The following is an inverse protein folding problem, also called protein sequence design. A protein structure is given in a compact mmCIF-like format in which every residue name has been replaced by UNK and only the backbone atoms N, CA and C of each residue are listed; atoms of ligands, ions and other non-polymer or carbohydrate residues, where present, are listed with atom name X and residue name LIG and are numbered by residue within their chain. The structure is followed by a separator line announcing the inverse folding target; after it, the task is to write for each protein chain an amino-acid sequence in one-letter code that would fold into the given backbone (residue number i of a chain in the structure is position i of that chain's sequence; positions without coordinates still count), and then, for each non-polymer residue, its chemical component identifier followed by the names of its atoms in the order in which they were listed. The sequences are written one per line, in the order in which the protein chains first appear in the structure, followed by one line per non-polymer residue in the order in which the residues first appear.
data_IF_748297265842
#
_entry.id   IF_748297265842
#
_cell.length_a   1.000
_cell.length_b   1.000
_cell.length_c   1.000
_cell.angle_alpha   90.00
_cell.angle_beta   90.00
_cell.angle_gamma   90.00
#
_symmetry.space_group_name_H-M   'P 1'
#
loop_
_entity.id
_entity.type
_entity.pdbx_description
1 polymer ?
#
# COMPACT_ATOMS: atom_id res chain seq x y z
N UNK A 1 -18.88 12.67 -10.64
CA UNK A 1 -16.83 12.17 -10.83
C UNK A 1 -16.30 13.71 -10.93
N UNK A 2 -16.18 14.39 -9.96
CA UNK A 2 -15.12 15.72 -9.67
C UNK A 2 -14.07 15.53 -10.32
N UNK A 3 -13.55 16.39 -10.88
CA UNK A 3 -11.73 16.22 -10.70
C UNK A 3 -10.96 16.60 -9.34
N UNK A 4 -11.49 16.33 -8.61
CA UNK A 4 -10.79 16.63 -7.23
C UNK A 4 -10.25 15.47 -6.58
N UNK A 5 -10.95 13.80 -6.83
CA UNK A 5 -10.71 12.91 -6.24
C UNK A 5 -9.34 12.22 -7.50
N UNK A 6 -8.47 13.14 -8.23
CA UNK A 6 -7.93 12.25 -9.22
C UNK A 6 -6.57 12.93 -8.57
N UNK A 7 -6.21 13.95 -7.62
CA UNK A 7 -5.43 14.41 -6.94
C UNK A 7 -4.89 13.71 -5.70
N UNK A 8 -5.15 13.07 -5.22
CA UNK A 8 -5.10 12.38 -3.47
C UNK A 8 -3.93 11.11 -3.90
N UNK A 9 -3.84 10.54 -5.24
CA UNK A 9 -2.94 9.72 -5.46
C UNK A 9 -1.37 10.25 -5.72
N UNK A 10 -1.52 11.94 -5.68
CA UNK A 10 -0.31 12.64 -5.62
C UNK A 10 0.52 12.50 -4.03
N UNK A 11 -0.48 12.54 -3.36
CA UNK A 11 -0.37 12.38 -1.66
C UNK A 11 -0.24 10.66 -1.01
N UNK A 12 -0.61 9.98 -1.24
CA UNK A 12 -0.56 8.48 -1.46
C UNK A 12 1.01 7.92 -1.51
N UNK A 13 1.78 8.53 -2.45
CA UNK A 13 3.02 8.55 -2.75
C UNK A 13 4.20 8.83 -1.50
N UNK A 14 3.76 10.25 -1.21
CA UNK A 14 4.19 10.54 0.20
C UNK A 14 4.49 9.85 1.84
N UNK A 15 3.92 8.67 1.83
CA UNK A 15 3.58 7.62 2.91
C UNK A 15 5.23 7.29 2.93
N UNK A 16 5.46 7.66 4.21
CA UNK A 16 6.14 7.02 4.92
C UNK A 16 5.46 5.92 5.50
N UNK A 17 5.31 4.71 4.88
CA UNK A 17 4.93 3.43 5.37
C UNK A 17 4.48 3.34 6.95
N UNK A 18 4.56 4.62 7.64
CA UNK A 18 4.06 4.47 9.34
C UNK A 18 3.55 4.07 9.87
N UNK A 19 2.74 2.96 8.51
CA UNK A 19 1.21 1.78 9.49
C UNK A 19 2.51 0.82 9.44
N UNK A 20 3.30 0.47 8.68
CA UNK A 20 4.27 -0.87 8.89
C UNK A 20 5.03 -0.59 9.67
N UNK A 21 5.65 0.06 10.71
CA UNK A 21 6.14 0.53 11.91
C UNK A 21 5.34 0.50 13.14
N UNK A 22 4.27 0.69 12.67
CA UNK A 22 2.99 0.77 13.87
C UNK A 22 2.52 -0.58 13.98
N UNK A 23 2.22 -1.46 13.16
CA UNK A 23 2.32 -2.88 13.44
C UNK A 23 3.51 -3.60 13.76
N UNK A 24 4.94 -3.11 13.55
CA UNK A 24 6.15 -4.17 13.90
C UNK A 24 6.11 -4.78 12.50
N UNK A 25 5.91 -4.63 11.17
CA UNK A 25 5.84 -5.63 10.31
C UNK A 25 7.91 -4.66 9.84
N UNK A 26 8.02 -3.87 9.75
CA UNK A 26 9.15 -3.20 8.88
C UNK A 26 9.44 -3.63 7.47
N UNK A 27 8.23 -3.87 6.52
CA UNK A 27 8.46 -4.48 5.50
C UNK A 27 8.37 -3.49 4.43
N UNK A 28 8.62 -2.13 4.34
CA UNK A 28 8.59 -1.40 3.79
C UNK A 28 9.62 -0.47 3.38
N UNK A 29 9.83 0.21 2.08
CA UNK A 29 11.24 1.07 2.54
C UNK A 29 10.77 2.44 2.76
N UNK A 30 12.02 3.06 3.26
CA UNK A 30 11.95 4.26 4.08
C UNK A 30 11.60 5.30 2.86
N UNK A 31 10.39 6.33 3.18
CA UNK A 31 9.80 7.45 2.37
C UNK A 31 9.52 8.91 3.22
N UNK A 32 9.39 9.70 2.45
CA UNK A 32 9.55 11.12 2.79
C UNK A 32 9.03 12.10 1.81
N UNK A 33 8.52 13.07 2.44
CA UNK A 33 7.48 13.90 1.58
C UNK A 33 8.92 15.07 1.03
N UNK A 34 9.46 15.64 -0.35
CA UNK A 34 9.97 16.71 -0.66
C UNK A 34 9.30 17.70 -1.45
N UNK A 35 9.56 18.69 -1.52
CA UNK A 35 9.28 19.71 -2.34
C UNK A 35 10.25 20.09 -3.31
N UNK A 36 10.95 19.61 -4.60
CA UNK A 36 11.73 19.98 -5.62
C UNK A 36 11.34 20.98 -6.58
N UNK A 37 12.59 22.06 -6.62
CA UNK A 37 12.50 22.77 -7.76
C UNK A 37 12.66 21.82 -9.45
N UNK A 38 11.63 21.99 -10.08
CA UNK A 38 12.19 20.75 -11.29
C UNK A 38 12.97 22.08 -12.61
N UNK A 39 13.30 23.21 -12.47
CA UNK A 39 14.11 23.62 -13.19
C UNK A 39 15.90 24.15 -13.14
N UNK A 40 16.10 23.79 -11.59
CA UNK A 40 17.19 23.61 -11.00
C UNK A 40 17.80 22.33 -10.45
N UNK A 41 16.33 21.42 -9.79
CA UNK A 41 17.28 20.24 -9.52
C UNK A 41 16.85 19.23 -10.20
N UNK A 42 16.03 19.08 -11.00
CA UNK A 42 15.83 17.98 -12.42
C UNK A 42 16.09 18.59 -13.36
N UNK A 43 15.39 19.43 -14.12
CA UNK A 43 15.83 19.65 -15.66
C UNK A 43 17.23 19.54 -15.95
N UNK A 44 18.09 20.34 -15.14
CA UNK A 44 19.91 20.12 -16.20
C UNK A 44 20.22 18.52 -15.31
N UNK A 45 19.87 18.05 -14.53
CA UNK A 45 20.44 16.74 -14.59
C UNK A 45 19.67 15.10 -15.33
N UNK A 46 18.52 15.41 -16.03
CA UNK A 46 17.90 14.92 -16.24
C UNK A 46 17.84 14.12 -17.66
N UNK A 47 17.80 13.19 -17.75
CA UNK A 47 17.93 11.96 -19.28
C UNK A 47 17.52 12.72 -20.29
N UNK A 48 18.03 13.17 -21.54
CA UNK A 48 17.83 13.16 -22.80
C UNK A 48 16.30 12.37 -22.84
N UNK A 49 15.42 11.84 -22.73
CA UNK A 49 14.63 10.94 -22.31
C UNK A 49 13.33 11.72 -22.09
N UNK A 50 13.77 12.22 -20.45
CA UNK A 50 12.93 13.04 -20.22
C UNK A 50 12.97 14.36 -20.33
N UNK A 51 14.28 14.95 -20.44
CA UNK A 51 14.28 16.52 -20.67
C UNK A 51 12.86 16.49 -22.31
N UNK A 52 13.18 16.07 -23.07
CA UNK A 52 12.12 16.24 -23.87
C UNK A 52 10.81 15.94 -23.69
N UNK A 53 10.15 15.57 -22.74
CA UNK A 53 9.12 15.66 -22.36
C UNK A 53 9.04 17.08 -21.06
N UNK A 54 9.09 17.36 -21.20
CA UNK A 54 8.89 18.89 -20.34
C UNK A 54 8.38 20.14 -21.07
N UNK A 55 7.30 20.56 -20.49
CA UNK A 55 6.62 21.22 -21.60
C UNK A 55 5.92 22.98 -19.97
N UNK A 56 5.60 23.95 -20.84
CA UNK A 56 4.75 25.06 -20.05
C UNK A 56 3.10 24.92 -20.20
N UNK A 57 2.30 25.40 -18.94
CA UNK A 57 1.21 25.25 -18.79
C UNK A 57 1.03 26.01 -17.94
N UNK A 58 0.37 26.95 -18.14
CA UNK A 58 -0.31 27.82 -17.26
C UNK A 58 0.58 28.71 -16.65
N UNK A 59 2.12 28.92 -16.75
CA UNK A 59 3.17 29.87 -16.24
C UNK A 59 3.88 28.14 -14.96
N UNK A 60 3.55 27.17 -15.45
CA UNK A 60 4.02 26.00 -14.21
C UNK A 60 4.81 25.53 -15.59
N UNK A 61 6.04 24.99 -14.93
CA UNK A 61 6.80 23.97 -15.01
C UNK A 61 6.48 22.54 -15.21
N UNK A 62 5.96 21.57 -16.14
CA UNK A 62 5.07 20.39 -16.13
C UNK A 62 6.36 19.08 -16.86
N UNK A 63 5.91 18.29 -16.99
CA UNK A 63 6.09 16.85 -17.71
C UNK A 63 5.34 16.15 -17.70
N UNK A 64 5.46 15.19 -18.80
CA UNK A 64 4.51 14.04 -18.76
C UNK A 64 5.68 12.26 -18.89
N UNK A 65 6.94 13.00 -19.01
CA UNK A 65 7.84 11.41 -18.77
C UNK A 65 7.33 10.58 -20.31
N UNK A 66 8.35 9.18 -19.67
CA UNK A 66 8.13 8.07 -20.92
C UNK A 66 7.58 6.81 -20.00
N UNK A 67 6.53 6.44 -19.95
CA UNK A 67 5.70 5.52 -19.30
C UNK A 67 4.80 4.29 -20.11
N UNK A 68 4.32 3.37 -20.28
CA UNK A 68 3.29 2.42 -20.65
C UNK A 68 1.90 3.57 -21.11
N UNK A 69 1.45 4.18 -20.04
CA UNK A 69 0.38 5.03 -19.46
C UNK A 69 0.24 6.92 -19.88
N UNK A 70 1.69 6.94 -20.25
CA UNK A 70 2.37 8.62 -20.22
C UNK A 70 2.30 8.85 -21.84
N UNK A 71 1.12 9.50 -22.49
CA UNK A 71 1.23 9.58 -24.10
C UNK A 71 1.44 11.06 -24.35
N UNK A 72 0.72 12.12 -23.35
CA UNK A 72 0.84 13.17 -24.27
C UNK A 72 0.91 14.23 -22.76
N UNK A 73 0.83 15.47 -23.45
CA UNK A 73 0.78 16.83 -22.30
C UNK A 73 -0.41 16.67 -21.23
N UNK A 74 -1.14 15.86 -21.76
CA UNK A 74 -2.72 15.43 -20.80
C UNK A 74 -2.60 14.81 -19.88
N UNK A 75 -1.63 13.59 -19.97
CA UNK A 75 -1.49 13.01 -18.85
C UNK A 75 -0.03 13.98 -18.10
N UNK A 76 0.22 14.78 -18.31
CA UNK A 76 1.60 16.00 -17.93
C UNK A 76 1.40 16.18 -16.05
N UNK A 77 2.34 15.82 -14.89
CA UNK A 77 2.76 16.49 -13.84
C UNK A 77 2.83 17.77 -13.89
N UNK A 78 2.39 19.36 -13.13
CA UNK A 78 2.29 20.27 -13.31
C UNK A 78 3.46 20.69 -11.77
N UNK A 79 4.36 21.36 -11.79
CA UNK A 79 4.95 22.15 -10.41
C UNK A 79 3.58 23.73 -10.45
N UNK A 80 3.53 23.67 -8.61
CA UNK A 80 3.56 25.46 -8.76
C UNK A 80 4.11 26.28 -8.95
N UNK A 81 4.00 26.91 -10.00
CA UNK A 81 5.68 27.32 -11.34
C UNK A 81 6.62 26.98 -11.47
N UNK A 82 7.30 26.49 -10.11
CA UNK A 82 8.76 25.83 -10.52
C UNK A 82 8.41 24.17 -9.13
N UNK A 83 8.10 24.54 -8.13
CA UNK A 83 7.57 23.68 -6.99
C UNK A 83 7.34 22.73 -7.19
N UNK A 84 7.72 21.13 -7.37
CA UNK A 84 6.96 20.15 -7.10
C UNK A 84 7.36 19.16 -6.11
N UNK A 85 6.11 19.57 -5.46
CA UNK A 85 5.66 17.90 -4.24
C UNK A 85 5.48 16.93 -4.70
N UNK A 86 6.31 16.23 -4.19
CA UNK A 86 6.44 14.47 -4.56
C UNK A 86 7.10 13.44 -3.03
N UNK A 87 7.24 12.24 -3.67
CA UNK A 87 7.86 11.92 -2.23
C UNK A 87 9.49 10.83 -2.94
N UNK A 88 10.36 10.94 -1.73
CA UNK A 88 11.28 10.22 -2.15
C UNK A 88 11.36 8.58 -1.56
N UNK A 89 11.33 7.86 -2.53
CA UNK A 89 11.43 6.26 -1.96
C UNK A 89 13.13 6.08 -2.03
N UNK A 90 13.45 5.27 -0.69
CA UNK A 90 14.60 5.02 -0.63
C UNK A 90 14.91 3.68 -1.58
N UNK A 91 15.76 3.71 -2.56
CA UNK A 91 16.06 1.99 -3.45
C UNK A 91 16.50 1.10 -2.33
N UNK A 92 15.99 0.20 -2.76
CA UNK A 92 16.77 -1.15 -1.51
C UNK A 92 18.03 -1.54 -2.04
N UNK A 93 19.00 -1.62 -1.23
CA UNK A 93 20.75 -1.64 -1.85
C UNK A 93 20.61 -3.06 -2.74
N UNK A 94 21.50 -2.29 -3.67
CA UNK A 94 22.07 -2.96 -4.76
C UNK A 94 22.44 -4.58 -4.39
N UNK A 95 22.76 -5.33 -3.17
CA UNK A 95 23.05 -6.98 -2.95
C UNK A 95 21.67 -7.16 -2.46
N UNK A 96 20.90 -6.40 -2.28
CA UNK A 96 19.83 -7.10 -2.31
C UNK A 96 18.61 -6.89 -3.57
N UNK A 97 19.11 -6.68 -4.54
CA UNK A 97 18.46 -6.51 -5.63
C UNK A 97 17.34 -7.79 -6.66
N UNK A 98 18.18 -9.17 -6.29
CA UNK A 98 17.43 -10.32 -6.02
C UNK A 98 16.62 -9.55 -5.89
N UNK A 99 15.61 -10.04 -6.25
CA UNK A 99 13.83 -10.23 -5.42
C UNK A 99 13.43 -10.71 -6.15
N UNK A 100 12.05 -11.78 -5.67
CA UNK A 100 11.08 -12.59 -6.57
C UNK A 100 10.44 -11.79 -6.33
N UNK A 101 9.68 -11.30 -7.46
CA UNK A 101 8.65 -11.71 -7.90
C UNK A 101 7.23 -12.61 -7.48
N UNK A 102 6.49 -12.70 -6.46
CA UNK A 102 5.46 -13.56 -6.60
C UNK A 102 4.12 -12.82 -7.26
N UNK A 103 3.30 -13.74 -8.02
CA UNK A 103 2.06 -13.71 -7.80
C UNK A 103 1.15 -13.60 -6.24
N UNK A 104 -0.26 -12.99 -6.21
CA UNK A 104 -0.60 -12.61 -4.97
C UNK A 104 -1.51 -13.81 -5.33
N UNK A 105 -2.17 -14.88 -4.71
CA UNK A 105 -3.29 -15.59 -4.60
C UNK A 105 -4.65 -14.77 -5.34
N UNK A 106 -4.67 -14.32 -4.10
CA UNK A 106 -5.81 -13.36 -4.04
C UNK A 106 -5.87 -11.85 -4.84
N UNK A 107 -5.17 -12.13 -6.39
CA UNK A 107 -5.13 -11.12 -7.35
C UNK A 107 -6.58 -11.28 -7.91
N UNK A 108 -6.75 -9.41 -8.20
CA UNK A 108 -7.89 -9.28 -9.25
C UNK A 108 -7.31 -9.94 -10.64
N UNK A 109 -8.80 -9.99 -11.74
CA UNK A 109 -8.43 -10.27 -12.87
C UNK A 109 -8.35 -9.60 -13.41
N UNK A 110 -8.55 -8.41 -13.20
CA UNK A 110 -8.26 -6.95 -13.99
C UNK A 110 -9.16 -6.99 -15.46
N UNK A 111 -9.89 -8.17 -15.87
CA UNK A 111 -10.98 -7.88 -16.72
C UNK A 111 -12.07 -7.98 -16.55
N UNK A 112 -13.02 -7.08 -17.25
CA UNK A 112 -14.38 -6.65 -17.15
C UNK A 112 -15.23 -8.07 -17.32
N UNK A 113 -16.69 -8.31 -16.76
CA UNK A 113 -17.02 -10.04 -16.38
C UNK A 113 -16.40 -10.83 -16.35
N UNK A 114 -15.27 -10.57 -15.39
CA UNK A 114 -14.04 -12.16 -15.33
C UNK A 114 -13.99 -12.08 -13.72
N UNK A 115 -14.32 -13.14 -12.84
CA UNK A 115 -14.64 -12.74 -11.23
C UNK A 115 -13.18 -13.46 -10.62
N UNK A 116 -12.49 -13.94 -9.71
CA UNK A 116 -11.41 -14.49 -9.73
C UNK A 116 -12.32 -15.96 -9.18
N UNK A 117 -11.25 -16.45 -8.93
CA UNK A 117 -11.90 -18.12 -8.13
C UNK A 117 -12.03 -17.67 -6.70
N UNK A 118 -11.50 -17.08 -5.81
CA UNK A 118 -11.88 -15.96 -4.42
C UNK A 118 -12.68 -15.46 -4.24
N UNK A 119 -13.24 -15.00 -5.30
CA UNK A 119 -14.11 -14.30 -5.39
C UNK A 119 -15.43 -14.72 -4.77
N UNK A 120 -15.72 -16.47 -5.03
CA UNK A 120 -17.09 -16.85 -5.04
C UNK A 120 -16.66 -18.68 -4.27
N UNK A 121 -15.78 -18.77 -4.21
CA UNK A 121 -15.31 -19.80 -3.52
C UNK A 121 -14.25 -19.63 -2.28
N UNK A 122 -15.57 -19.83 -0.74
CA UNK A 122 -15.16 -19.55 0.43
C UNK A 122 -14.51 -20.45 1.12
N UNK A 123 -13.72 -21.48 0.09
CA UNK A 123 -13.00 -22.47 0.63
C UNK A 123 -11.63 -22.26 0.39
N UNK A 124 -11.63 -21.18 -0.62
CA UNK A 124 -10.13 -21.14 -1.60
C UNK A 124 -8.74 -21.02 -0.61
N UNK A 125 -8.76 -20.38 0.33
CA UNK A 125 -8.12 -20.58 1.32
C UNK A 125 -6.92 -22.18 1.63
N UNK A 126 -8.00 -23.07 1.57
CA UNK A 126 -7.73 -24.35 2.38
C UNK A 126 -6.74 -24.84 0.50
N UNK A 127 -7.48 -24.57 -0.17
CA UNK A 127 -6.36 -24.82 -1.52
C UNK A 127 -4.94 -23.68 -1.61
N UNK A 128 -4.94 -22.76 -1.35
CA UNK A 128 -3.61 -21.43 -0.64
C UNK A 128 -2.72 -22.71 -0.46
N UNK A 129 -3.41 -22.69 0.89
CA UNK A 129 -2.31 -23.12 2.49
C UNK A 129 -2.01 -25.01 1.34
N UNK A 130 -2.38 -25.36 0.77
CA UNK A 130 -1.77 -26.77 0.50
C UNK A 130 -0.94 -26.95 -0.27
N UNK A 131 -0.54 -25.53 -1.07
CA UNK A 131 0.15 -25.59 -2.15
C UNK A 131 1.48 -24.66 -1.52
N UNK A 132 2.46 -24.42 -2.11
CA UNK A 132 4.05 -24.06 -2.62
C UNK A 132 3.75 -22.79 -2.96
N UNK A 133 4.29 -21.82 -1.89
CA UNK A 133 5.16 -21.34 -0.95
C UNK A 133 4.27 -21.35 0.31
N UNK A 134 2.82 -21.54 0.18
CA UNK A 134 1.89 -20.90 1.41
C UNK A 134 1.82 -22.72 2.30
N UNK A 135 2.21 -23.63 1.74
CA UNK A 135 2.00 -24.66 2.65
C UNK A 135 2.80 -25.11 3.78
N UNK A 136 4.33 -24.07 3.56
CA UNK A 136 4.77 -24.28 4.92
C UNK A 136 5.48 -22.89 4.91
N UNK A 137 6.18 -22.61 6.14
CA UNK A 137 6.96 -21.30 6.36
C UNK A 137 6.26 -20.32 6.92
N UNK A 138 6.42 -19.08 6.64
CA UNK A 138 6.06 -18.06 7.29
C UNK A 138 4.76 -17.23 5.93
N UNK A 139 5.24 -17.72 4.65
CA UNK A 139 4.80 -17.04 3.78
C UNK A 139 3.25 -16.71 3.52
N UNK A 140 2.30 -17.79 4.46
CA UNK A 140 0.73 -17.27 4.13
C UNK A 140 0.76 -16.34 5.39
N UNK A 141 1.19 -16.46 6.67
CA UNK A 141 0.75 -15.03 7.83
C UNK A 141 1.60 -13.69 7.12
N UNK A 142 2.53 -13.78 6.21
CA UNK A 142 3.16 -12.70 6.28
C UNK A 142 2.72 -11.76 4.70
N UNK A 143 1.67 -12.51 4.34
CA UNK A 143 0.98 -12.15 2.99
C UNK A 143 -0.78 -11.85 3.74
N UNK A 144 -0.96 -12.35 4.74
CA UNK A 144 -2.11 -11.79 6.00
C UNK A 144 -1.77 -10.91 7.06
N UNK A 145 -0.41 -10.45 6.88
CA UNK A 145 -0.64 -9.36 7.14
C UNK A 145 -0.41 -7.83 6.50
N UNK A 146 -0.24 -8.07 5.06
CA UNK A 146 0.34 -7.47 4.03
C UNK A 146 -1.44 -7.03 3.80
N UNK A 147 -2.26 -7.97 4.23
CA UNK A 147 -3.67 -7.57 3.83
C UNK A 147 -4.07 -6.79 4.84
N UNK A 148 -3.75 -7.21 6.22
CA UNK A 148 -4.01 -6.28 7.13
C UNK A 148 -4.02 -4.68 7.09
N UNK A 149 -2.61 -4.66 6.58
CA UNK A 149 -2.10 -2.84 5.76
C UNK A 149 -2.89 -2.73 5.13
N UNK A 150 -3.17 -3.31 3.75
CA UNK A 150 -3.68 -3.32 2.46
C UNK A 150 -5.23 -2.70 2.71
N UNK A 151 -5.64 -3.44 3.79
CA UNK A 151 -7.24 -3.01 4.32
C UNK A 151 -7.67 -2.15 4.50
N UNK A 152 -6.26 -1.81 5.73
CA UNK A 152 -6.30 0.25 6.71
C UNK A 152 -6.49 0.94 5.75
N UNK A 153 -5.09 1.00 4.54
CA UNK A 153 -4.64 2.13 3.73
C UNK A 153 -5.55 1.98 2.37
N UNK A 154 -6.59 0.58 2.56
CA UNK A 154 -7.94 0.98 0.98
C UNK A 154 -7.04 0.73 -0.27
N UNK A 155 -5.18 -0.02 -0.29
CA UNK A 155 -5.04 -0.81 -1.44
C UNK A 155 -5.55 -2.10 -2.00
N UNK A 156 -6.45 -1.75 -3.08
CA UNK A 156 -7.07 -3.21 -3.52
C UNK A 156 -6.10 -3.71 -4.57
N UNK A 157 -4.80 -3.09 -4.94
CA UNK A 157 -4.12 -3.67 -6.38
C UNK A 157 -2.41 -4.43 -6.04
N UNK A 158 -3.01 -4.95 -4.95
CA UNK A 158 -1.59 -6.09 -4.29
C UNK A 158 -1.63 -7.17 -5.13
N UNK A 159 -1.44 -7.09 -6.32
CA UNK A 159 -1.92 -8.38 -7.38
C UNK A 159 -0.42 -8.89 -7.17
N UNK A 160 0.63 -8.47 -7.26
CA UNK A 160 1.93 -8.98 -7.04
C UNK A 160 2.88 -8.68 -5.17
N UNK A 161 3.83 -9.43 -4.81
CA UNK A 161 4.50 -9.37 -3.72
C UNK A 161 5.90 -9.71 -4.10
N UNK A 162 7.11 -9.01 -3.64
CA UNK A 162 8.08 -9.12 -3.31
C UNK A 162 8.62 -10.32 -2.26
N UNK A 163 10.04 -10.65 -2.64
CA UNK A 163 10.63 -11.69 -1.04
C UNK A 163 12.30 -11.69 -1.74
N UNK A 164 13.26 -11.31 -0.82
CA UNK A 164 14.25 -11.38 -1.17
C UNK A 164 14.74 -13.36 -1.99
N UNK A 165 15.48 -13.08 -2.91
CA UNK A 165 15.48 -14.02 -3.61
C UNK A 165 16.74 -15.67 -3.36
N UNK A 166 17.88 -14.22 -2.09
CA UNK A 166 18.66 -15.21 -1.68
C UNK A 166 18.58 -15.69 -0.03
N UNK A 167 16.97 -16.02 0.35
CA UNK A 167 16.75 -16.51 1.64
C UNK A 167 15.52 -16.91 1.16
N UNK A 168 15.36 -18.02 1.62
CA UNK A 168 14.19 -19.37 2.13
C UNK A 168 13.64 -18.28 3.27
N UNK A 169 12.39 -18.35 3.14
CA UNK A 169 11.52 -18.34 4.27
C UNK A 169 11.45 -16.44 4.86
N UNK A 170 11.55 -15.83 3.42
CA UNK A 170 12.07 -14.36 3.93
C UNK A 170 10.42 -13.44 3.88
N UNK A 171 10.45 -12.74 4.68
CA UNK A 171 9.59 -11.32 4.70
C UNK A 171 9.27 -11.16 3.17
N UNK A 172 8.07 -10.92 3.39
CA UNK A 172 7.89 -10.33 2.37
C UNK A 172 8.30 -8.42 2.25
N UNK A 173 8.54 -8.32 1.24
CA UNK A 173 8.75 -6.73 0.62
C UNK A 173 7.37 -6.05 0.72
N UNK A 174 7.34 -4.75 1.15
CA UNK A 174 5.73 -3.97 0.89
C UNK A 174 5.89 -2.94 -0.55
N UNK A 175 6.17 -3.34 -0.81
CA UNK A 175 6.36 -2.26 -2.45
C UNK A 175 5.29 -1.87 -2.96
N UNK A 176 5.91 -0.94 -3.81
CA UNK A 176 4.03 -0.23 -4.39
C UNK A 176 2.68 0.39 -3.83
N UNK A 177 2.76 0.95 -2.30
CA UNK A 177 1.70 1.27 -1.73
C UNK A 177 0.78 2.63 -2.56
N UNK A 178 1.27 3.16 -3.63
CA UNK A 178 0.87 4.13 -4.37
C UNK A 178 -0.69 4.66 -4.24
N UNK A 179 -1.29 3.27 -4.93
CA UNK A 179 -2.82 2.95 -4.85
C UNK A 179 -3.88 2.99 -3.61
N UNK A 180 -3.02 3.54 -2.47
CA UNK A 180 -3.86 3.41 -1.35
C UNK A 180 -4.96 4.93 -0.89
N UNK A 181 -5.61 4.84 0.12
CA UNK A 181 -5.89 6.74 0.58
C UNK A 181 -6.72 7.19 -0.29
N UNK A 182 -7.15 5.96 -1.51
CA UNK A 182 -8.05 7.31 -2.99
C UNK A 182 -9.53 7.68 -2.18
N UNK A 183 -10.14 7.03 -1.62
CA UNK A 183 -11.46 7.08 -0.90
C UNK A 183 -11.27 6.98 0.94
N UNK A 184 -11.91 7.78 1.19
CA UNK A 184 -12.04 7.27 2.86
C UNK A 184 -13.48 7.32 3.31
N UNK A 185 -13.93 7.68 1.98
CA UNK A 185 -15.41 7.01 2.38
C UNK A 185 -16.23 6.08 1.88
N UNK A 186 -15.17 5.32 1.54
CA UNK A 186 -15.35 3.52 0.88
C UNK A 186 -14.27 2.78 1.20
N UNK A 187 -14.45 1.42 2.45
CA UNK A 187 -14.30 0.82 3.24
C UNK A 187 -14.21 -0.31 1.90
N UNK A 188 -13.22 -0.71 0.81
CA UNK A 188 -13.01 -2.03 0.09
C UNK A 188 -12.79 -3.30 1.01
N UNK A 189 -14.22 -4.03 1.45
CA UNK A 189 -14.04 -5.27 2.38
C UNK A 189 -13.79 -6.82 1.47
N UNK A 190 -13.60 -6.64 -0.04
CA UNK A 190 -12.92 -7.88 -0.25
C UNK A 190 -11.73 -7.60 -0.68
N UNK A 191 -10.54 -6.74 0.10
CA UNK A 191 -9.20 -6.22 0.51
C UNK A 191 -9.21 -7.90 1.40
N UNK A 192 -10.42 -7.59 2.63
CA UNK A 192 -10.31 -8.68 3.80
C UNK A 192 -10.34 -9.99 3.69
N UNK A 193 -11.35 -10.04 2.38
CA UNK A 193 -10.84 -11.77 2.44
C UNK A 193 -9.84 -12.92 2.45
N UNK A 194 -8.72 -12.66 2.16
CA UNK A 194 -7.79 -13.81 2.43
C UNK A 194 -8.21 -14.11 4.09
N UNK A 195 -8.16 -13.00 5.07
CA UNK A 195 -8.28 -12.95 6.27
C UNK A 195 -9.60 -13.90 6.59
N UNK A 196 -10.62 -13.49 6.00
CA UNK A 196 -11.93 -14.00 6.22
C UNK A 196 -12.04 -15.57 5.91
N UNK A 197 -11.31 -15.88 4.63
CA UNK A 197 -11.11 -17.43 4.54
C UNK A 197 -10.46 -18.05 4.87
N UNK A 198 -9.27 -17.97 5.79
CA UNK A 198 -8.26 -18.50 6.28
C UNK A 198 -8.63 -18.20 7.50
N UNK A 199 -8.98 -17.42 7.81
CA UNK A 199 -9.23 -16.93 9.41
C UNK A 199 -8.00 -17.52 10.27
N UNK A 200 -6.71 -17.18 9.80
CA UNK A 200 -5.55 -16.97 10.62
C UNK A 200 -4.66 -15.74 10.34
N UNK A 201 -3.78 -15.39 11.64
CA UNK A 201 -3.48 -14.18 11.61
C UNK A 201 -2.18 -14.03 12.34
N UNK A 202 -0.89 -13.88 12.40
CA UNK A 202 0.10 -13.68 13.52
C UNK A 202 -0.38 -13.06 14.63
N UNK A 203 0.40 -13.46 15.83
CA UNK A 203 -0.62 -13.37 17.07
C UNK A 203 0.46 -11.93 17.80
N UNK A 204 1.70 -11.65 17.50
CA UNK A 204 1.83 -10.74 17.37
C UNK A 204 1.31 -9.21 17.06
N UNK A 205 0.83 -9.47 15.38
CA UNK A 205 -0.15 -8.84 14.70
C UNK A 205 -1.74 -8.62 15.36
N UNK A 206 -2.28 -9.54 15.50
CA UNK A 206 -3.13 -9.69 16.96
C UNK A 206 -3.24 -8.35 17.83
N UNK A 207 -1.99 -8.38 18.55
CA UNK A 207 -1.76 -8.08 19.69
C UNK A 207 -1.80 -6.55 19.87
N UNK A 208 -0.52 -6.11 18.61
CA UNK A 208 -0.63 -4.59 17.90
C UNK A 208 -1.86 -4.05 17.57
N UNK A 209 -2.40 -4.74 17.06
CA UNK A 209 -4.07 -4.19 16.57
C UNK A 209 -4.92 -3.59 17.66
N UNK A 210 -5.15 -4.75 18.78
CA UNK A 210 -5.85 -4.78 20.02
C UNK A 210 -4.98 -3.56 20.62
N UNK A 211 -3.81 -3.04 20.28
CA UNK A 211 -3.32 -1.56 21.02
C UNK A 211 -3.29 0.14 20.42
N UNK A 212 -4.00 -0.21 19.14
CA UNK A 212 -4.12 0.58 18.10
C UNK A 212 -6.17 1.11 18.44
N UNK A 213 -6.71 0.39 18.87
CA UNK A 213 -8.72 0.75 18.46
C UNK A 213 -8.51 2.23 19.42
N UNK A 214 -9.83 2.48 19.41
CA UNK A 214 -10.22 3.35 20.43
C UNK A 214 -9.95 5.29 19.71
N UNK A 215 -9.38 5.43 18.61
CA UNK A 215 -8.61 6.20 17.64
C UNK A 215 -6.85 6.59 18.18
N UNK A 216 -6.84 5.40 18.90
CA UNK A 216 -5.79 5.30 19.20
C UNK A 216 -4.64 5.36 18.09
N UNK A 217 -4.98 4.93 16.51
CA UNK A 217 -4.65 4.39 15.41
C UNK A 217 -4.27 5.74 14.57
N UNK A 218 -5.59 6.17 14.57
CA UNK A 218 -5.70 7.68 13.87
C UNK A 218 -4.65 8.89 14.44
N UNK A 219 -4.58 8.79 15.99
CA UNK A 219 -3.83 9.84 16.78
C UNK A 219 -2.29 9.68 16.80
N UNK A 220 -2.01 8.66 17.11
CA UNK A 220 -0.76 7.79 16.43
C UNK A 220 -0.02 8.45 15.32
N UNK A 221 -0.68 7.67 14.71
CA UNK A 221 -0.34 8.15 13.15
C UNK A 221 -0.41 9.29 12.64
N UNK A 222 -1.03 10.00 13.28
CA UNK A 222 -1.15 11.88 12.62
C UNK A 222 0.12 12.32 13.42
N UNK A 223 0.40 12.10 14.55
CA UNK A 223 1.85 12.29 15.68
C UNK A 223 3.23 12.24 14.53
N UNK A 224 3.46 11.32 13.70
CA UNK A 224 4.31 10.77 13.35
C UNK A 224 4.40 11.03 11.79
N UNK A 225 3.45 11.32 11.08
CA UNK A 225 3.16 12.10 10.03
C UNK A 225 3.25 13.55 9.94
N UNK A 226 3.13 14.48 11.20
CA UNK A 226 3.51 15.50 11.45
C UNK A 226 5.05 15.88 11.27
N UNK A 227 6.04 15.22 11.55
CA UNK A 227 7.36 15.12 11.24
C UNK A 227 7.60 15.39 9.22
N UNK A 228 7.30 14.59 8.88
CA UNK A 228 7.07 15.05 7.28
C UNK A 228 7.45 16.07 6.71
N UNK A 229 7.98 17.04 6.13
CA UNK A 229 8.14 18.18 5.42
C UNK A 229 6.76 18.23 4.44
N UNK A 230 6.06 17.54 4.45
CA UNK A 230 5.56 18.01 3.72
C UNK A 230 3.90 17.76 3.90
N UNK A 231 4.28 17.98 5.42
CA UNK A 231 2.93 17.43 6.55
C UNK A 231 1.79 18.49 6.63
N UNK A 232 0.39 18.37 6.25
CA UNK A 232 -0.51 17.54 6.89
C UNK A 232 -0.20 16.69 5.70
N UNK A 233 0.14 15.34 6.08
CA UNK A 233 0.69 14.14 4.80
C UNK A 233 -1.25 13.59 4.63
N UNK A 234 -1.89 12.96 5.48
CA UNK A 234 -3.53 12.70 5.31
C UNK A 234 -4.19 13.80 6.22
N UNK A 235 -5.51 14.04 5.66
CA UNK A 235 -6.58 14.85 5.88
C UNK A 235 -7.40 14.19 7.16
N UNK A 236 -7.89 15.00 8.19
CA UNK A 236 -8.78 14.33 8.84
C UNK A 236 -9.77 13.12 8.57
N UNK A 237 -10.34 13.49 7.53
CA UNK A 237 -11.05 12.06 6.98
C UNK A 237 -10.57 10.52 6.88
N UNK A 238 -9.27 11.03 6.56
CA UNK A 238 -8.65 9.75 6.18
C UNK A 238 -8.02 9.14 7.35
N UNK A 239 -7.79 9.92 8.28
CA UNK A 239 -7.58 9.42 9.41
C UNK A 239 -8.58 8.58 10.47
N UNK A 240 -9.69 8.90 10.14
CA UNK A 240 -11.13 8.79 10.94
C UNK A 240 -11.15 7.29 10.07
N UNK A 241 -11.14 7.23 8.70
CA UNK A 241 -11.34 6.07 8.18
C UNK A 241 -10.53 4.90 8.13
N UNK A 242 -9.13 5.30 9.36
CA UNK A 242 -8.55 4.81 9.62
C UNK A 242 -8.69 3.30 11.38
N UNK A 243 -9.35 4.59 11.49
CA UNK A 243 -9.53 3.67 12.99
C UNK A 243 -11.15 3.09 12.69
N UNK A 244 -12.50 3.59 11.82
CA UNK A 244 -13.44 2.94 11.41
C UNK A 244 -12.99 1.35 10.38
N UNK A 245 -11.84 1.25 9.85
CA UNK A 245 -11.31 0.14 9.07
C UNK A 245 -10.88 -0.57 10.12
N UNK A 246 -10.20 -0.01 11.17
CA UNK A 246 -9.46 -0.81 12.33
C UNK A 246 -10.58 -1.58 13.17
N UNK A 247 -11.58 -1.02 13.14
CA UNK A 247 -13.33 -1.62 13.94
C UNK A 247 -13.60 -2.80 13.33
N UNK A 248 -13.79 -2.57 11.77
CA UNK A 248 -14.10 -3.65 11.03
C UNK A 248 -13.28 -4.69 11.12
N UNK A 249 -11.63 -4.67 10.76
CA UNK A 249 -10.68 -5.67 10.47
C UNK A 249 -11.18 -6.55 11.90
N UNK A 250 -10.92 -5.66 13.03
CA UNK A 250 -11.39 -6.83 14.50
C UNK A 250 -12.60 -7.43 14.63
N UNK A 251 -13.58 -6.69 14.20
CA UNK A 251 -15.03 -7.51 14.09
C UNK A 251 -14.82 -8.71 13.10
N UNK A 252 -14.35 -9.13 12.15
CA UNK A 252 -14.00 -9.86 11.37
C UNK A 252 -13.01 -11.26 11.68
N UNK A 253 -11.80 -10.25 12.80
CA UNK A 253 -11.12 -11.58 13.64
C UNK A 253 -11.83 -12.27 15.04
N UNK A 254 -12.60 -11.07 15.61
CA UNK A 254 -13.71 -11.95 16.20
C UNK A 254 -14.62 -12.92 15.79
N UNK A 255 -14.99 -12.64 14.71
CA UNK A 255 -15.74 -13.60 13.96
C UNK A 255 -15.05 -15.28 13.42
N UNK A 256 -14.16 -14.97 12.92
CA UNK A 256 -13.12 -16.20 12.77
C UNK A 256 -12.93 -16.86 14.42
N UNK A 257 -12.65 -15.88 15.34
CA UNK A 257 -12.26 -16.57 16.35
C UNK A 257 -13.45 -17.63 17.01
N UNK A 258 -14.90 -16.87 16.81
CA UNK A 258 -15.93 -17.80 17.27
C UNK A 258 -16.17 -19.12 16.47
N UNK A 259 -15.73 -18.52 15.18
CA UNK A 259 -15.72 -20.43 14.13
C UNK A 259 -14.97 -21.23 14.84
N UNK A 260 -13.41 -21.02 14.80
CA UNK A 260 -12.04 -21.82 14.81
C UNK A 260 -11.78 -22.18 16.26
N UNK A 261 -11.99 -20.82 17.70
CA UNK A 261 -10.89 -20.79 18.27
C UNK A 261 -9.76 -20.10 18.40
N UNK A 262 -9.40 -19.15 19.42
CA UNK A 262 -8.38 -17.83 19.44
C UNK A 262 -7.19 -18.73 18.86
N UNK A 263 -6.43 -19.66 19.77
CA UNK A 263 -5.61 -20.36 19.38
C UNK A 263 -5.46 -21.40 17.66
N UNK A 264 -6.00 -21.67 17.26
CA UNK A 264 -6.59 -21.32 15.88
C UNK A 264 -6.20 -20.27 14.84
N UNK A 265 -6.93 -19.24 15.41
CA UNK A 265 -6.81 -18.07 14.67
C UNK A 265 -5.44 -17.20 14.86
N UNK A 266 -5.01 -17.01 15.71
CA UNK A 266 -3.94 -16.26 16.17
C UNK A 266 -2.66 -17.44 16.46
N UNK A 267 -1.44 -17.48 15.78
CA UNK A 267 -0.70 -18.22 15.37
C UNK A 267 0.62 -17.67 15.78
#
# INVERSE_FOLDING_TARGET
MSQGDVCDIHRVRRQRLSHTPLLGLNRAPLVVGRTVNLQKEILPVSSTKLKSTFFQRDNNTCFYGQCLYCKSEEDGVCADGEMLEGAVVLWLPRQWTFYKKHRSPWQRTYKEGKVARWEYDDTYCDTVRAVAPYDSGPRLLDLLDAVVVDYLIGNADRHHYETFANATDSMIIMLDNAKSFGNYYHDEKSILTPIKQCCLLRRTTWDRLQLLKDGVLSNVLKGILEADPLAPILIEPHLKALDRRLEHLLQELHSCVEQKSEQKVFV
#
